data_IF_777948461253
#
_entry.id   IF_777948461253
#
_cell.length_a   1.000
_cell.length_b   1.000
_cell.length_c   1.000
_cell.angle_alpha   90.00
_cell.angle_beta   90.00
_cell.angle_gamma   90.00
#
_symmetry.space_group_name_H-M   'P 1'
#
loop_
_entity.id
_entity.type
_entity.pdbx_description
1 polymer ?
#
# COMPACT_ATOMS: atom_id res chain seq x y z
N UNK A 1 34.53 -9.39 28.59
CA UNK A 1 34.15 -8.37 28.26
C UNK A 1 34.91 -7.93 27.18
N UNK A 2 34.79 -8.52 25.84
CA UNK A 2 35.29 -8.54 24.79
C UNK A 2 34.87 -7.56 24.03
N UNK A 3 34.81 -6.53 23.14
CA UNK A 3 34.13 -5.72 22.68
C UNK A 3 34.78 -5.65 21.06
N UNK A 4 33.75 -5.87 19.85
CA UNK A 4 34.16 -5.95 18.66
C UNK A 4 33.55 -4.62 18.14
N UNK A 5 34.89 -4.29 17.74
CA UNK A 5 35.33 -2.97 17.06
C UNK A 5 35.05 -2.88 15.61
N UNK A 6 33.99 -2.38 15.19
CA UNK A 6 34.22 -2.63 13.32
C UNK A 6 34.84 -1.44 13.17
N UNK A 7 36.11 -1.62 12.72
CA UNK A 7 36.62 -0.23 12.01
C UNK A 7 36.37 -0.32 11.04
N UNK A 8 35.82 1.24 10.29
CA UNK A 8 35.13 1.98 9.63
C UNK A 8 36.94 2.10 8.75
N UNK A 9 37.19 0.99 7.69
CA UNK A 9 38.20 1.05 6.87
C UNK A 9 37.76 1.67 5.88
N UNK A 10 38.66 3.43 5.07
CA UNK A 10 38.39 3.53 4.10
C UNK A 10 38.25 3.44 2.88
N UNK A 11 37.28 4.25 2.31
CA UNK A 11 37.28 3.89 0.71
C UNK A 11 38.57 3.99 0.22
N UNK A 12 39.26 2.80 -0.71
CA UNK A 12 40.40 3.22 -1.58
C UNK A 12 40.35 3.70 -2.48
N UNK A 13 40.85 4.96 -2.11
CA UNK A 13 41.70 5.68 -3.09
C UNK A 13 42.33 5.31 -3.66
N UNK A 14 41.78 4.66 -5.30
CA UNK A 14 42.94 4.17 -5.95
C UNK A 14 42.29 3.22 -7.32
N UNK A 15 40.78 3.17 -7.44
CA UNK A 15 40.10 2.68 -8.34
C UNK A 15 39.95 3.24 -9.83
N UNK A 16 40.77 3.82 -10.30
CA UNK A 16 40.04 3.81 -11.86
C UNK A 16 39.11 3.35 -12.52
N UNK A 17 38.30 3.59 -11.92
CA UNK A 17 36.34 3.31 -12.98
C UNK A 17 36.73 3.73 -14.16
N UNK A 18 36.97 2.30 -15.30
CA UNK A 18 36.77 2.75 -16.81
C UNK A 18 35.43 3.24 -17.37
N UNK A 19 35.02 4.12 -16.68
CA UNK A 19 32.95 4.07 -17.27
C UNK A 19 33.31 4.41 -18.56
N UNK A 20 33.12 2.62 -18.86
CA UNK A 20 32.59 2.13 -20.67
C UNK A 20 31.34 3.01 -20.47
N UNK A 21 31.48 4.58 -21.16
CA UNK A 21 30.19 4.84 -21.79
C UNK A 21 29.64 4.26 -23.14
N UNK A 22 28.46 3.80 -22.65
CA UNK A 22 27.82 3.21 -23.56
C UNK A 22 26.91 4.22 -24.08
N UNK A 23 27.51 4.29 -25.43
CA UNK A 23 27.06 5.59 -26.33
C UNK A 23 25.21 4.83 -27.23
N UNK A 24 24.48 5.24 -26.17
CA UNK A 24 22.57 4.96 -26.57
C UNK A 24 23.18 5.48 -27.80
N UNK A 25 22.20 4.59 -29.11
CA UNK A 25 22.06 4.91 -30.05
C UNK A 25 20.65 5.98 -30.23
N UNK A 26 20.34 6.84 -30.47
CA UNK A 26 19.07 7.72 -30.14
C UNK A 26 18.64 7.26 -31.42
N UNK A 27 18.12 6.30 -32.17
CA UNK A 27 17.02 6.19 -32.86
C UNK A 27 16.28 4.88 -33.73
N UNK A 28 15.39 4.80 -32.20
CA UNK A 28 14.60 3.79 -32.18
C UNK A 28 13.36 4.80 -32.46
N UNK A 29 12.60 4.55 -33.77
CA UNK A 29 11.06 5.24 -34.20
C UNK A 29 10.06 4.77 -33.16
N UNK A 30 8.92 5.72 -32.91
CA UNK A 30 7.87 4.77 -31.55
C UNK A 30 7.01 4.35 -32.59
N UNK A 31 6.80 3.20 -32.29
CA UNK A 31 5.57 2.46 -32.69
C UNK A 31 4.39 3.16 -33.08
N UNK A 32 4.20 2.66 -34.45
CA UNK A 32 3.19 3.18 -35.22
C UNK A 32 1.56 2.03 -34.93
N UNK A 33 0.50 3.06 -34.09
CA UNK A 33 -0.45 2.42 -33.91
C UNK A 33 -1.37 2.43 -35.27
N UNK A 34 -1.42 1.81 -36.62
CA UNK A 34 -2.13 1.61 -37.28
C UNK A 34 -3.54 1.47 -37.23
N UNK A 35 -4.36 2.61 -36.49
CA UNK A 35 -5.82 1.51 -36.47
C UNK A 35 -6.33 1.45 -37.96
N UNK A 36 -6.56 0.03 -38.22
CA UNK A 36 -7.16 -0.86 -39.68
C UNK A 36 -8.42 0.15 -39.75
N UNK A 37 -9.10 1.31 -40.28
CA UNK A 37 -10.64 1.40 -40.40
C UNK A 37 -10.77 0.31 -41.67
N UNK A 38 -11.83 -0.70 -40.82
CA UNK A 38 -11.99 -1.18 -42.11
C UNK A 38 -13.37 -1.19 -42.15
N UNK A 39 -12.90 -0.32 -43.22
CA UNK A 39 -14.51 -0.31 -44.27
C UNK A 39 -14.40 -1.54 -45.45
N UNK A 40 -14.80 -2.65 -44.75
CA UNK A 40 -15.21 -3.65 -45.58
C UNK A 40 -16.51 -3.99 -44.76
N UNK A 41 -18.11 -3.91 -45.54
CA UNK A 41 -19.21 -4.56 -45.40
C UNK A 41 -19.00 -5.76 -45.72
N UNK A 42 -19.07 -6.90 -44.72
CA UNK A 42 -19.21 -8.17 -44.62
C UNK A 42 -20.18 -8.14 -43.72
N UNK A 43 -21.34 -8.78 -43.93
CA UNK A 43 -22.42 -8.67 -43.10
C UNK A 43 -22.24 -10.14 -42.32
N UNK A 44 -21.87 -9.68 -41.41
CA UNK A 44 -21.53 -10.67 -40.00
C UNK A 44 -22.94 -10.98 -39.05
N UNK A 45 -23.29 -12.01 -38.15
CA UNK A 45 -24.16 -12.03 -37.42
C UNK A 45 -24.03 -11.37 -36.59
N UNK A 46 -24.87 -10.21 -35.97
CA UNK A 46 -24.75 -9.11 -35.10
C UNK A 46 -24.50 -9.98 -33.67
N UNK A 47 -23.01 -9.54 -33.13
CA UNK A 47 -22.53 -10.04 -31.76
C UNK A 47 -23.47 -9.44 -31.03
N UNK A 48 -23.81 -10.50 -29.98
CA UNK A 48 -24.58 -9.68 -29.30
C UNK A 48 -23.44 -9.39 -27.72
N UNK A 49 -23.52 -8.10 -27.64
CA UNK A 49 -22.65 -7.06 -26.83
C UNK A 49 -23.75 -8.11 -25.25
N UNK A 50 -22.38 -8.95 -24.54
CA UNK A 50 -23.36 -9.61 -23.71
C UNK A 50 -22.67 -8.99 -22.21
N UNK A 51 -21.63 -7.94 -22.60
CA UNK A 51 -21.00 -7.04 -21.19
C UNK A 51 -20.45 -6.08 -22.35
N UNK A 52 -21.54 -4.48 -21.27
CA UNK A 52 -21.48 -3.52 -21.92
C UNK A 52 -20.75 -2.60 -20.60
N UNK A 53 -19.91 -1.64 -21.12
CA UNK A 53 -19.82 -0.86 -20.38
C UNK A 53 -20.57 0.54 -19.29
N UNK A 54 -21.76 0.35 -19.85
CA UNK A 54 -22.61 1.24 -19.01
C UNK A 54 -22.72 0.75 -17.42
N UNK A 55 -22.90 -0.17 -16.83
CA UNK A 55 -22.76 -0.24 -15.20
C UNK A 55 -21.74 0.39 -14.84
N UNK A 56 -20.06 0.65 -15.81
CA UNK A 56 -19.16 1.34 -14.99
C UNK A 56 -19.20 2.98 -15.02
N UNK A 57 -20.32 3.70 -15.56
CA UNK A 57 -21.09 4.85 -15.34
C UNK A 57 -21.45 4.84 -13.97
N UNK A 58 -19.94 4.91 -12.90
CA UNK A 58 -20.39 5.70 -11.34
C UNK A 58 -21.15 6.45 -11.63
N UNK A 59 -22.49 6.10 -10.63
CA UNK A 59 -23.55 7.18 -10.85
C UNK A 59 -23.38 8.41 -9.96
N UNK A 60 -22.37 8.27 -9.15
CA UNK A 60 -21.83 10.07 -8.58
C UNK A 60 -20.74 10.27 -9.22
N UNK A 61 -20.04 11.58 -9.68
CA UNK A 61 -18.48 12.00 -9.54
C UNK A 61 -18.36 12.04 -8.38
N UNK A 62 -16.79 11.54 -8.27
CA UNK A 62 -16.45 12.09 -7.31
C UNK A 62 -16.03 13.46 -6.65
N UNK A 63 -16.39 13.86 -5.33
CA UNK A 63 -16.44 15.05 -4.71
C UNK A 63 -15.25 15.55 -4.77
N UNK A 64 -15.73 16.80 -5.60
CA UNK A 64 -14.43 18.16 -6.10
C UNK A 64 -14.12 18.24 -4.81
N UNK A 65 -12.63 18.48 -4.79
CA UNK A 65 -11.50 18.13 -3.87
C UNK A 65 -10.65 19.79 -3.78
N UNK A 66 -11.59 20.64 -5.04
CA UNK A 66 -10.79 22.05 -4.59
C UNK A 66 -12.28 22.78 -4.79
N UNK A 67 -13.61 21.90 -4.24
CA UNK A 67 -14.76 23.12 -3.73
C UNK A 67 -14.82 23.75 -2.50
N UNK A 68 -13.89 23.58 -1.80
CA UNK A 68 -12.83 23.64 -0.82
C UNK A 68 -12.51 25.28 -0.71
N UNK A 69 -11.70 25.81 -1.32
CA UNK A 69 -11.07 27.67 -1.45
C UNK A 69 -11.69 28.53 -1.97
N UNK A 70 -13.14 28.97 -1.21
CA UNK A 70 -13.99 30.47 -1.62
C UNK A 70 -14.36 30.42 -0.11
N UNK A 71 -14.07 32.16 0.38
CA UNK A 71 -14.49 31.65 1.41
C UNK A 71 -15.86 32.61 1.13
N UNK A 72 -16.82 32.42 1.64
CA UNK A 72 -18.10 33.04 1.93
C UNK A 72 -19.04 32.65 3.22
N UNK A 73 -19.31 34.01 3.53
CA UNK A 73 -19.71 34.39 4.99
C UNK A 73 -21.26 33.79 5.19
N UNK A 74 -21.27 33.77 6.54
CA UNK A 74 -22.49 33.56 7.46
C UNK A 74 -24.25 33.20 6.74
N UNK A 75 -24.84 31.75 8.11
CA UNK A 75 -25.46 31.94 8.36
C UNK A 75 -26.01 30.41 8.79
N UNK A 76 -26.70 30.04 10.19
CA UNK A 76 -27.17 28.87 10.58
C UNK A 76 -27.32 27.86 9.80
N UNK A 77 -27.02 26.83 11.39
CA UNK A 77 -27.66 25.48 11.84
C UNK A 77 -26.76 25.31 12.92
N UNK A 78 -27.43 25.35 14.30
CA UNK A 78 -27.18 24.73 15.43
C UNK A 78 -27.90 23.31 15.75
N UNK A 79 -27.15 22.64 15.10
CA UNK A 79 -27.61 21.05 15.31
C UNK A 79 -26.39 20.79 16.15
N UNK A 80 -26.61 20.51 17.35
CA UNK A 80 -26.02 19.87 18.44
C UNK A 80 -25.43 18.46 18.60
N UNK A 81 -24.68 18.72 17.10
CA UNK A 81 -24.45 17.24 17.50
C UNK A 81 -23.29 16.50 18.65
N UNK A 82 -24.07 15.80 19.46
CA UNK A 82 -23.47 15.20 20.46
C UNK A 82 -22.41 14.50 20.28
N UNK A 83 -21.20 14.72 20.44
CA UNK A 83 -19.85 13.76 20.60
C UNK A 83 -20.50 12.57 21.03
N UNK A 84 -20.36 11.64 19.65
CA UNK A 84 -20.71 9.83 19.95
C UNK A 84 -19.00 10.06 20.44
N UNK A 85 -19.35 9.52 21.61
CA UNK A 85 -18.35 8.78 22.50
C UNK A 85 -17.39 7.76 21.49
N UNK A 86 -15.98 8.32 21.13
CA UNK A 86 -15.32 7.52 20.92
C UNK A 86 -15.35 6.57 21.35
N UNK A 87 -15.68 5.50 20.87
CA UNK A 87 -14.88 3.91 21.17
C UNK A 87 -14.04 3.78 21.22
N UNK A 88 -13.54 3.07 22.65
CA UNK A 88 -11.93 3.12 23.43
C UNK A 88 -11.00 2.73 22.37
N UNK A 89 -10.30 3.28 22.23
CA UNK A 89 -9.20 2.88 20.94
C UNK A 89 -8.93 1.66 21.47
N UNK A 90 -9.21 0.95 20.96
CA UNK A 90 -8.89 -0.45 20.91
C UNK A 90 -7.34 -0.57 20.96
N UNK A 91 -6.68 -0.67 21.99
CA UNK A 91 -5.03 -0.93 22.24
C UNK A 91 -4.38 -1.53 21.15
N UNK A 92 -3.58 -1.21 20.21
CA UNK A 92 -3.28 -1.85 19.38
C UNK A 92 -1.92 -2.91 19.83
N UNK A 93 -1.82 -3.78 19.83
CA UNK A 93 -0.39 -5.04 19.65
C UNK A 93 0.57 -4.03 19.36
N UNK A 94 1.90 -4.21 20.60
CA UNK A 94 3.12 -3.28 20.36
C UNK A 94 3.35 -4.21 19.80
N UNK A 95 4.61 -4.03 18.61
CA UNK A 95 5.16 -5.03 17.79
C UNK A 95 6.93 -4.95 18.48
N UNK A 96 7.26 -5.92 18.87
CA UNK A 96 8.94 -5.97 20.16
C UNK A 96 9.47 -6.16 19.32
N UNK A 97 9.64 -7.25 17.91
CA UNK A 97 10.86 -7.69 17.34
C UNK A 97 10.20 -8.48 15.95
N UNK A 98 10.99 -8.61 14.66
CA UNK A 98 10.58 -9.73 14.38
C UNK A 98 11.97 -10.62 14.04
N UNK A 99 11.03 -12.03 13.97
CA UNK A 99 12.66 -13.26 14.02
C UNK A 99 11.87 -14.24 12.30
N UNK A 100 12.70 -14.61 11.75
CA UNK A 100 13.24 -14.95 10.86
C UNK A 100 12.87 -16.84 10.74
N UNK A 101 11.97 -17.60 10.42
CA UNK A 101 12.43 -19.39 10.89
C UNK A 101 12.23 -19.82 9.54
N UNK A 102 12.96 -20.84 9.17
CA UNK A 102 12.54 -21.66 8.18
C UNK A 102 12.24 -20.76 6.79
N UNK A 103 12.32 -19.40 6.39
CA UNK A 103 12.28 -18.62 5.36
C UNK A 103 10.92 -18.02 5.70
N UNK A 104 10.32 -17.80 6.97
CA UNK A 104 8.85 -17.29 7.21
C UNK A 104 9.44 -16.27 8.24
N UNK A 105 8.54 -14.84 8.39
CA UNK A 105 8.46 -14.56 9.29
C UNK A 105 7.85 -14.65 10.36
N UNK A 106 7.89 -14.32 11.97
CA UNK A 106 7.55 -14.43 12.88
C UNK A 106 7.46 -13.04 13.89
N UNK A 107 6.46 -12.52 14.27
CA UNK A 107 6.27 -11.60 14.66
C UNK A 107 5.94 -11.34 16.02
N UNK A 108 6.96 -10.79 17.02
CA UNK A 108 7.05 -10.68 18.66
C UNK A 108 5.77 -9.82 19.06
N UNK A 109 4.63 -10.01 19.47
CA UNK A 109 3.85 -8.73 19.67
C UNK A 109 3.38 -8.95 21.46
N UNK A 110 3.49 -7.69 21.85
CA UNK A 110 2.89 -7.42 23.47
C UNK A 110 1.84 -6.79 23.47
N UNK A 111 1.06 -7.81 24.20
CA UNK A 111 -0.65 -6.76 24.20
C UNK A 111 -0.98 -7.41 25.93
N UNK A 112 -1.61 -6.43 26.09
CA UNK A 112 -1.81 -6.71 27.77
C UNK A 112 -1.06 -7.13 28.86
N UNK A 113 0.21 -6.53 28.60
CA UNK A 113 1.42 -7.62 29.44
C UNK A 113 1.51 -8.84 28.94
N UNK A 114 1.20 -9.86 27.95
CA UNK A 114 1.53 -10.60 27.47
C UNK A 114 2.63 -10.88 26.31
N UNK A 115 3.29 -11.51 26.13
CA UNK A 115 4.10 -11.68 24.90
C UNK A 115 4.17 -13.13 24.16
N UNK A 116 3.57 -12.54 23.05
CA UNK A 116 3.04 -13.71 22.02
C UNK A 116 4.31 -13.64 21.09
N UNK A 117 3.99 -14.75 19.96
CA UNK A 117 4.80 -15.17 19.04
C UNK A 117 3.59 -15.71 18.27
N UNK A 118 3.66 -14.64 16.93
CA UNK A 118 2.42 -14.85 15.90
C UNK A 118 2.67 -14.94 14.61
N UNK A 119 2.95 -16.13 13.67
CA UNK A 119 2.82 -16.71 12.34
C UNK A 119 1.98 -15.65 11.17
N UNK A 120 1.93 -15.75 10.05
CA UNK A 120 0.53 -14.54 9.20
C UNK A 120 -0.01 -16.37 9.46
N UNK A 121 -1.38 -15.37 9.57
CA UNK A 121 -2.25 -16.56 9.57
C UNK A 121 -2.94 -16.65 10.94
N UNK A 122 -2.11 -16.59 12.37
CA UNK A 122 -2.03 -16.59 13.46
C UNK A 122 -3.13 -15.67 13.91
N UNK A 123 -4.28 -15.78 14.88
CA UNK A 123 -5.11 -15.09 16.03
C UNK A 123 -5.02 -14.81 17.07
N UNK A 124 -4.95 -13.60 17.68
CA UNK A 124 -4.76 -13.39 19.56
C UNK A 124 -6.23 -12.09 19.74
N UNK A 125 -6.35 -12.41 20.62
CA UNK A 125 -7.38 -10.71 21.70
C UNK A 125 -8.16 -10.47 20.03
N UNK A 126 -8.77 -11.35 19.29
CA UNK A 126 -9.62 -10.75 18.37
C UNK A 126 -8.70 -10.08 16.88
N UNK A 127 -7.59 -9.62 17.35
CA UNK A 127 -6.57 -9.84 15.75
C UNK A 127 -5.85 -11.05 14.97
N UNK A 128 -5.66 -10.67 13.97
CA UNK A 128 -5.41 -11.77 13.13
C UNK A 128 -4.27 -10.89 12.35
N UNK A 129 -3.34 -12.12 12.10
CA UNK A 129 -2.12 -11.82 11.14
C UNK A 129 -2.27 -11.67 9.86
N UNK A 130 -2.40 -10.67 8.94
CA UNK A 130 -2.33 -11.07 7.52
C UNK A 130 -0.94 -11.32 7.28
N UNK A 131 0.10 -10.87 7.63
CA UNK A 131 1.49 -10.76 7.26
C UNK A 131 2.48 -10.02 7.87
N UNK A 132 3.55 -10.86 7.85
CA UNK A 132 4.78 -10.49 8.78
C UNK A 132 6.00 -9.92 7.84
N UNK A 133 6.44 -9.32 8.18
CA UNK A 133 7.38 -8.42 7.53
C UNK A 133 8.90 -8.25 8.58
N UNK A 134 9.79 -8.19 7.82
CA UNK A 134 11.49 -7.72 8.41
C UNK A 134 10.88 -6.31 9.66
N UNK A 135 10.53 -5.30 9.27
CA UNK A 135 10.39 -4.40 10.40
C UNK A 135 9.20 -4.21 10.35
N UNK A 136 7.98 -5.06 10.18
CA UNK A 136 6.73 -4.81 10.63
C UNK A 136 5.71 -5.86 10.31
N UNK A 137 4.26 -5.98 10.34
CA UNK A 137 3.44 -6.98 10.94
C UNK A 137 2.16 -6.32 10.33
N UNK A 138 1.40 -6.72 9.46
CA UNK A 138 -0.46 -6.19 9.56
C UNK A 138 -1.11 -7.08 10.12
N UNK A 139 -1.76 -6.63 10.78
CA UNK A 139 -3.28 -6.83 11.57
C UNK A 139 -4.23 -6.94 11.26
N UNK A 140 -5.61 -7.51 10.83
CA UNK A 140 -6.72 -7.38 10.86
C UNK A 140 -7.76 -7.46 11.83
N UNK A 141 -8.81 -6.80 12.25
CA UNK A 141 -9.42 -6.43 13.56
C UNK A 141 -11.12 -5.86 13.13
N UNK A 142 -11.94 -6.48 13.18
CA UNK A 142 -13.16 -6.26 12.70
C UNK A 142 -13.41 -5.70 11.44
N UNK A 143 -12.73 -6.48 10.30
CA UNK A 143 -12.08 -6.26 8.98
C UNK A 143 -11.59 -4.85 8.30
N UNK A 144 -10.94 -4.43 9.68
CA UNK A 144 -10.26 -2.94 9.71
C UNK A 144 -8.41 -3.64 9.76
N UNK A 145 -7.73 -3.00 8.77
CA UNK A 145 -6.37 -3.44 8.52
C UNK A 145 -5.68 -2.66 9.42
N UNK A 146 -4.57 -2.72 10.18
CA UNK A 146 -3.80 -2.34 10.88
C UNK A 146 -2.39 -2.62 10.80
N UNK A 147 -1.61 -1.62 10.21
CA UNK A 147 0.09 -1.62 9.86
C UNK A 147 0.59 -1.60 11.19
N UNK A 148 1.24 -2.75 11.71
CA UNK A 148 2.01 -2.11 12.80
C UNK A 148 3.88 -2.45 12.53
N UNK A 149 4.82 -1.07 12.75
CA UNK A 149 6.25 -1.38 12.71
C UNK A 149 6.71 -1.07 13.95
N UNK A 150 7.88 -1.37 14.18
CA UNK A 150 8.63 -1.38 15.15
C UNK A 150 9.23 0.58 15.18
#
# INVERSE_FOLDING_TARGET
>A
MAGIWWGWDGVPSGRQEIIRETKNDTSSSPPVFSASDRDAEEERPEGRLVEGTAPSLRRRPLPDIFAGSAPKSAADSAEKARPVAAAPAAELPVLCGTMEHNGAYLALFRHRGETLVCAAGDSFDGYTVVSVYQDGAQLEKDGICAAVSM
#
